data_IF_097692405939
#
_entry.id   IF_097692405939
#
_cell.length_a   1.000
_cell.length_b   1.000
_cell.length_c   1.000
_cell.angle_alpha   90.00
_cell.angle_beta   90.00
_cell.angle_gamma   90.00
#
_symmetry.space_group_name_H-M   'P 1'
#
loop_
_entity.id
_entity.type
_entity.pdbx_description
1 polymer ?
#
# COMPACT_ATOMS: atom_id res chain seq x y z
N UNK A 1 36.10 50.68 1.48
CA UNK A 1 35.51 50.35 0.33
C UNK A 1 34.30 51.07 0.48
N UNK A 2 33.90 52.18 -0.21
CA UNK A 2 32.57 52.21 -0.74
C UNK A 2 32.22 53.84 -1.30
N UNK A 3 33.34 53.54 -2.57
CA UNK A 3 33.47 54.84 -3.16
C UNK A 3 33.43 54.17 -4.51
N UNK A 4 33.01 53.27 -5.27
CA UNK A 4 32.70 52.72 -6.44
C UNK A 4 31.52 53.13 -6.72
N UNK A 5 30.45 51.93 -5.82
CA UNK A 5 29.06 52.36 -6.36
C UNK A 5 28.40 53.23 -6.59
N UNK A 6 28.63 54.68 -5.48
CA UNK A 6 28.11 55.72 -5.63
C UNK A 6 28.53 56.85 -6.82
N UNK A 7 29.54 56.24 -7.67
CA UNK A 7 29.95 57.29 -8.61
C UNK A 7 28.88 56.46 -9.96
N UNK A 8 29.15 55.13 -9.78
CA UNK A 8 28.63 54.65 -11.25
C UNK A 8 26.70 55.02 -11.12
N UNK A 9 25.86 54.91 -9.94
CA UNK A 9 24.82 55.27 -9.45
C UNK A 9 24.43 57.25 -10.29
N UNK A 10 25.42 57.89 -9.85
CA UNK A 10 25.34 59.57 -9.98
C UNK A 10 25.34 59.61 -11.20
N UNK A 11 26.31 58.92 -12.04
CA UNK A 11 27.01 58.64 -13.47
C UNK A 11 25.81 58.64 -14.36
N UNK A 12 24.36 57.48 -13.98
CA UNK A 12 23.56 57.27 -14.60
C UNK A 12 22.12 58.13 -14.82
N UNK A 13 22.34 58.87 -13.40
CA UNK A 13 21.22 59.82 -13.00
C UNK A 13 21.66 61.06 -13.78
N UNK A 14 22.76 61.71 -14.13
CA UNK A 14 23.34 62.91 -14.82
C UNK A 14 23.29 62.14 -16.46
N UNK A 15 22.79 61.04 -16.83
CA UNK A 15 22.91 60.30 -18.33
C UNK A 15 21.21 60.90 -18.52
N UNK A 16 20.39 60.77 -17.29
CA UNK A 16 18.92 60.89 -17.45
C UNK A 16 18.59 62.14 -17.51
N UNK A 17 18.96 63.35 -16.40
CA UNK A 17 18.83 64.28 -16.72
C UNK A 17 19.45 64.84 -17.79
N UNK A 18 20.81 64.39 -18.24
CA UNK A 18 20.89 64.90 -19.63
C UNK A 18 19.97 65.47 -21.00
N UNK A 19 19.54 63.60 -20.94
CA UNK A 19 18.69 63.07 -21.81
C UNK A 19 17.52 64.01 -21.87
N UNK A 20 16.93 64.25 -20.47
CA UNK A 20 15.65 65.65 -20.56
C UNK A 20 15.90 66.57 -20.96
N UNK A 21 17.44 67.22 -21.63
CA UNK A 21 17.39 68.25 -22.07
C UNK A 21 17.64 69.61 -20.53
N UNK A 22 18.39 68.59 -19.50
CA UNK A 22 18.51 70.08 -18.52
C UNK A 22 19.82 70.19 -18.63
N UNK A 23 19.69 71.74 -18.68
CA UNK A 23 21.76 72.32 -18.53
C UNK A 23 22.65 71.61 -17.51
N UNK A 24 23.58 71.41 -17.73
CA UNK A 24 24.83 71.21 -17.01
C UNK A 24 24.97 72.14 -15.26
N UNK A 25 24.60 73.08 -15.07
CA UNK A 25 24.51 74.22 -14.29
C UNK A 25 22.79 73.65 -13.23
N UNK A 26 21.96 73.55 -14.05
CA UNK A 26 20.63 72.20 -13.40
C UNK A 26 20.63 71.39 -12.56
N UNK A 27 21.99 70.44 -13.33
CA UNK A 27 22.33 68.85 -12.90
C UNK A 27 23.29 68.90 -11.64
N UNK A 28 24.19 70.17 -11.47
CA UNK A 28 25.25 70.63 -10.77
C UNK A 28 24.57 70.83 -8.96
N UNK A 29 23.23 71.38 -9.15
CA UNK A 29 23.10 71.95 -8.22
C UNK A 29 22.05 70.89 -7.66
N UNK A 30 21.53 70.00 -8.64
CA UNK A 30 20.59 69.17 -7.93
C UNK A 30 20.92 67.57 -7.61
N UNK A 31 22.44 67.58 -8.26
CA UNK A 31 23.11 65.92 -7.59
C UNK A 31 24.34 66.34 -6.97
N UNK A 32 24.40 67.82 -6.46
CA UNK A 32 25.86 68.15 -5.72
C UNK A 32 27.10 67.87 -6.75
N UNK A 33 26.92 67.38 -7.91
CA UNK A 33 28.65 67.37 -8.74
C UNK A 33 28.72 68.84 -9.70
N UNK A 34 30.38 68.38 -9.93
CA UNK A 34 30.85 69.84 -10.06
C UNK A 34 30.49 69.97 -11.47
N UNK A 35 30.47 70.92 -12.40
CA UNK A 35 30.10 71.15 -13.54
C UNK A 35 30.81 70.40 -14.80
N UNK A 36 32.44 70.44 -14.20
CA UNK A 36 33.02 69.75 -15.51
C UNK A 36 32.59 68.44 -15.08
N UNK A 37 32.65 67.84 -13.76
CA UNK A 37 32.54 66.64 -14.32
C UNK A 37 30.73 66.49 -15.11
N UNK A 38 29.91 66.64 -14.84
CA UNK A 38 29.06 67.01 -15.42
C UNK A 38 29.03 66.91 -17.23
N UNK A 39 29.77 67.92 -17.93
CA UNK A 39 30.42 69.02 -19.31
C UNK A 39 31.21 67.44 -19.68
N UNK A 40 32.11 66.38 -18.84
CA UNK A 40 32.85 65.59 -19.43
C UNK A 40 31.31 64.24 -19.71
N UNK A 41 30.54 64.18 -18.74
CA UNK A 41 29.34 63.29 -19.39
C UNK A 41 28.36 63.22 -20.89
N UNK A 42 28.81 64.79 -20.37
CA UNK A 42 27.82 65.18 -21.93
C UNK A 42 28.11 64.90 -23.15
N UNK A 43 29.90 65.38 -22.69
CA UNK A 43 30.61 65.04 -24.63
C UNK A 43 30.27 63.64 -24.26
N UNK A 44 30.73 62.85 -23.14
CA UNK A 44 30.41 61.32 -23.52
C UNK A 44 29.38 60.85 -24.13
N UNK A 45 28.52 61.56 -23.65
CA UNK A 45 26.79 61.26 -24.40
C UNK A 45 26.65 61.16 -25.88
N UNK A 46 27.33 62.75 -26.40
CA UNK A 46 27.40 63.58 -27.45
C UNK A 46 28.15 62.49 -28.41
N UNK A 47 29.12 61.76 -28.06
CA UNK A 47 29.87 60.65 -28.97
C UNK A 47 29.95 59.47 -29.10
N UNK A 48 28.14 59.17 -28.60
CA UNK A 48 26.95 58.42 -29.31
C UNK A 48 27.80 56.99 -28.15
N UNK A 49 28.79 57.22 -26.89
CA UNK A 49 28.26 55.73 -26.39
C UNK A 49 28.13 55.48 -24.99
N UNK A 50 26.78 56.05 -24.95
CA UNK A 50 25.67 55.19 -24.40
C UNK A 50 24.21 55.38 -25.10
N UNK A 51 24.20 53.73 -25.39
CA UNK A 51 22.97 52.98 -25.97
C UNK A 51 22.27 52.43 -24.31
N UNK A 52 20.97 52.88 -23.90
CA UNK A 52 21.04 51.91 -23.06
C UNK A 52 21.01 50.19 -23.00
N UNK A 53 20.94 49.89 -21.87
CA UNK A 53 21.07 48.49 -21.98
C UNK A 53 20.00 47.35 -22.23
N UNK A 54 19.10 47.89 -22.46
CA UNK A 54 17.86 47.10 -23.38
C UNK A 54 17.81 47.52 -24.73
N UNK A 55 18.33 49.13 -25.35
CA UNK A 55 18.63 49.35 -26.60
C UNK A 55 19.86 48.24 -27.42
N UNK A 56 20.70 48.30 -26.77
CA UNK A 56 22.11 47.44 -26.31
C UNK A 56 21.65 46.27 -27.12
N UNK A 57 20.92 45.44 -26.50
CA UNK A 57 20.80 44.02 -26.66
C UNK A 57 19.11 44.02 -27.83
N UNK A 58 18.38 44.80 -27.48
CA UNK A 58 17.50 44.70 -29.19
C UNK A 58 18.34 44.92 -30.13
N UNK A 59 19.34 45.93 -30.20
CA UNK A 59 19.57 45.85 -31.45
C UNK A 59 21.11 44.77 -32.05
N UNK A 60 20.95 44.03 -30.85
CA UNK A 60 21.95 42.62 -31.01
C UNK A 60 21.18 41.63 -31.35
N UNK A 61 19.92 41.02 -30.47
CA UNK A 61 19.06 40.24 -31.31
C UNK A 61 18.27 40.75 -33.04
N UNK A 62 18.27 41.78 -33.19
CA UNK A 62 17.71 42.05 -34.78
C UNK A 62 19.14 41.43 -35.23
N UNK A 63 20.60 41.96 -35.01
CA UNK A 63 21.04 41.29 -36.35
C UNK A 63 21.44 39.80 -36.27
N UNK A 64 21.17 39.19 -34.98
CA UNK A 64 20.79 37.24 -34.59
C UNK A 64 19.56 37.06 -35.81
N UNK A 65 18.81 37.72 -35.59
CA UNK A 65 17.49 37.45 -36.51
C UNK A 65 18.07 37.43 -37.50
N UNK A 66 18.54 38.92 -38.40
CA UNK A 66 19.01 38.93 -39.92
C UNK A 66 19.72 37.65 -40.28
N UNK A 67 20.50 36.93 -39.33
CA UNK A 67 21.78 35.69 -39.38
C UNK A 67 22.90 36.25 -39.05
N UNK A 68 23.61 37.27 -38.61
CA UNK A 68 24.78 37.83 -38.56
C UNK A 68 25.19 36.81 -37.45
N UNK A 69 26.38 36.63 -37.47
CA UNK A 69 27.49 35.95 -36.33
C UNK A 69 27.59 36.78 -35.38
N UNK A 70 28.29 36.47 -34.26
CA UNK A 70 28.57 37.05 -33.26
C UNK A 70 29.65 37.92 -33.54
N UNK A 71 30.22 37.11 -33.98
CA UNK A 71 31.62 38.48 -35.03
C UNK A 71 31.53 39.46 -35.30
N UNK A 72 30.76 39.23 -36.39
CA UNK A 72 30.02 40.33 -37.61
C UNK A 72 29.16 41.69 -36.50
N UNK A 73 28.56 41.17 -35.57
CA UNK A 73 27.82 41.98 -34.34
C UNK A 73 28.38 42.94 -33.37
N UNK A 74 29.63 42.32 -33.34
CA UNK A 74 31.24 43.01 -32.74
C UNK A 74 31.58 43.80 -33.57
N UNK A 75 31.53 43.67 -34.88
CA UNK A 75 32.45 44.72 -35.71
C UNK A 75 31.18 45.58 -36.06
N UNK A 76 29.86 45.26 -36.33
CA UNK A 76 28.93 46.00 -36.69
C UNK A 76 28.52 47.51 -35.73
N UNK A 77 28.47 46.93 -33.96
CA UNK A 77 27.78 47.32 -33.53
C UNK A 77 28.63 48.33 -32.42
N UNK A 78 30.48 48.03 -32.36
CA UNK A 78 31.38 48.19 -31.51
C UNK A 78 31.23 47.90 -30.20
N UNK A 79 30.37 46.42 -30.27
CA UNK A 79 30.51 46.15 -28.40
C UNK A 79 31.32 44.95 -28.22
N UNK A 80 32.16 44.92 -26.87
CA UNK A 80 32.86 43.83 -26.19
C UNK A 80 32.34 42.79 -26.74
N UNK A 81 33.25 41.86 -27.77
CA UNK A 81 32.63 40.32 -27.52
C UNK A 81 32.49 39.48 -26.49
N UNK A 82 32.99 39.57 -25.13
CA UNK A 82 32.47 38.99 -23.80
C UNK A 82 30.73 39.52 -23.97
N UNK A 83 30.31 40.80 -23.90
CA UNK A 83 28.80 41.14 -23.93
C UNK A 83 28.15 41.01 -25.06
N UNK A 84 28.57 40.39 -26.21
CA UNK A 84 27.58 40.28 -27.10
C UNK A 84 27.46 38.71 -27.10
N UNK A 85 28.66 38.14 -26.41
CA UNK A 85 28.80 36.72 -26.34
C UNK A 85 27.49 36.44 -25.06
N UNK A 86 27.59 37.17 -23.97
CA UNK A 86 26.06 37.23 -23.03
C UNK A 86 24.69 37.21 -23.46
N UNK A 87 24.71 38.44 -23.84
CA UNK A 87 23.58 38.60 -24.85
C UNK A 87 23.11 37.54 -26.17
N UNK A 88 23.78 37.06 -26.61
CA UNK A 88 23.51 35.73 -27.49
C UNK A 88 23.38 34.34 -26.83
N UNK A 89 23.75 33.85 -26.01
CA UNK A 89 23.61 33.01 -24.92
C UNK A 89 21.99 33.07 -24.54
N UNK A 90 21.48 34.46 -23.92
CA UNK A 90 20.07 34.88 -23.64
C UNK A 90 18.93 34.69 -24.81
N UNK A 91 19.71 34.96 -26.51
CA UNK A 91 18.88 35.04 -27.19
C UNK A 91 18.32 33.72 -27.39
N UNK A 92 19.51 32.54 -27.21
CA UNK A 92 19.48 31.06 -27.90
C UNK A 92 18.10 30.66 -27.12
N UNK A 93 18.84 30.80 -25.53
CA UNK A 93 17.66 30.01 -24.29
C UNK A 93 16.00 31.02 -24.87
N UNK A 94 16.07 31.99 -25.37
CA UNK A 94 14.28 32.94 -25.81
C UNK A 94 14.25 31.88 -27.56
N UNK A 95 15.00 31.90 -28.28
CA UNK A 95 14.56 31.27 -29.58
C UNK A 95 14.38 29.45 -29.35
N UNK A 96 15.07 29.17 -28.75
CA UNK A 96 14.61 27.44 -28.36
C UNK A 96 13.50 27.20 -27.49
N UNK A 97 12.69 28.23 -26.83
CA UNK A 97 11.33 27.82 -25.92
C UNK A 97 10.33 28.08 -27.02
N UNK A 98 9.76 26.75 -27.12
CA UNK A 98 8.52 26.48 -27.58
C UNK A 98 7.58 27.22 -28.05
N UNK A 99 6.88 27.74 -29.02
CA UNK A 99 5.88 28.80 -29.13
C UNK A 99 4.91 28.10 -28.64
N UNK A 100 4.78 26.89 -27.68
CA UNK A 100 3.46 26.80 -27.20
C UNK A 100 2.60 27.43 -26.24
N UNK A 101 1.92 27.70 -26.72
CA UNK A 101 1.04 28.55 -25.92
C UNK A 101 0.69 28.20 -24.33
N UNK A 102 1.02 28.63 -23.41
CA UNK A 102 0.36 28.49 -21.91
C UNK A 102 -0.70 27.47 -22.30
N UNK A 103 -1.87 27.72 -22.94
CA UNK A 103 -3.59 27.56 -23.19
C UNK A 103 -3.18 25.85 -23.80
N UNK A 104 -2.04 25.56 -24.76
CA UNK A 104 -1.63 23.98 -25.50
C UNK A 104 -1.19 23.28 -24.25
N UNK A 105 -0.52 24.02 -23.62
CA UNK A 105 0.31 22.84 -22.47
C UNK A 105 -1.22 22.26 -21.21
N UNK A 106 -1.75 23.28 -21.43
CA UNK A 106 -2.92 23.41 -19.89
C UNK A 106 -4.12 22.31 -20.29
N UNK A 107 -4.38 22.58 -22.68
CA UNK A 107 -5.23 21.26 -22.54
C UNK A 107 -4.66 19.83 -23.05
N UNK A 108 -3.17 19.57 -23.30
CA UNK A 108 -2.66 18.50 -23.29
C UNK A 108 -2.53 17.75 -21.90
N UNK A 109 -2.12 18.79 -20.74
CA UNK A 109 -2.34 18.29 -19.37
C UNK A 109 -3.58 17.58 -18.72
N UNK A 110 -4.53 18.61 -19.40
CA UNK A 110 -6.07 18.63 -18.94
C UNK A 110 -6.83 17.12 -19.55
N UNK A 111 -6.43 16.40 -21.04
CA UNK A 111 -6.17 15.58 -21.38
C UNK A 111 -5.64 14.11 -21.05
N UNK A 112 -3.99 13.99 -20.53
CA UNK A 112 -3.76 13.52 -19.95
C UNK A 112 -3.86 12.84 -18.37
N UNK A 113 -4.83 14.04 -17.94
CA UNK A 113 -5.28 13.57 -16.44
C UNK A 113 -6.63 12.65 -16.55
N UNK A 114 -7.44 13.71 -17.63
CA UNK A 114 -8.45 12.64 -17.66
C UNK A 114 -8.52 10.93 -18.20
N UNK A 115 -7.13 10.81 -19.30
CA UNK A 115 -6.76 9.36 -19.52
C UNK A 115 -6.27 8.72 -18.22
N UNK A 116 -5.17 9.34 -17.17
CA UNK A 116 -5.70 8.46 -16.29
C UNK A 116 -6.41 8.59 -15.23
N UNK A 117 -7.16 9.14 -14.71
CA UNK A 117 -8.49 9.02 -13.88
C UNK A 117 -9.38 7.63 -14.97
N UNK A 118 -9.65 7.70 -16.35
CA UNK A 118 -10.11 6.77 -16.89
C UNK A 118 -9.40 5.09 -16.83
N UNK A 119 -8.07 5.23 -16.74
CA UNK A 119 -7.27 4.06 -16.49
C UNK A 119 -7.30 3.64 -14.90
N UNK A 120 -7.47 4.66 -14.03
CA UNK A 120 -7.67 4.45 -12.64
C UNK A 120 -9.22 3.62 -12.54
N UNK A 121 -10.09 4.28 -12.90
CA UNK A 121 -11.48 3.53 -12.72
C UNK A 121 -11.13 2.00 -13.36
N UNK A 122 -10.45 1.79 -14.65
CA UNK A 122 -10.90 0.94 -15.15
C UNK A 122 -9.89 -0.44 -13.97
N UNK A 123 -9.05 0.13 -13.67
CA UNK A 123 -7.96 -0.64 -12.68
C UNK A 123 -8.76 -0.51 -11.14
N UNK A 124 -9.50 -0.15 -11.00
CA UNK A 124 -10.85 -0.24 -10.20
C UNK A 124 -11.60 -0.79 -9.97
N UNK A 125 -12.01 -0.62 -11.11
CA UNK A 125 -13.27 -2.00 -11.58
C UNK A 125 -12.61 -3.33 -11.18
N UNK A 126 -11.50 -3.75 -11.84
CA UNK A 126 -11.07 -4.78 -12.08
C UNK A 126 -10.44 -5.61 -10.41
N UNK A 127 -9.98 -4.41 -9.77
CA UNK A 127 -9.70 -4.99 -7.93
C UNK A 127 -10.99 -4.94 -7.15
N UNK A 128 -12.06 -4.38 -7.35
CA UNK A 128 -13.35 -4.92 -7.08
C UNK A 128 -14.33 -6.23 -7.24
N UNK A 129 -13.91 -6.29 -8.96
CA UNK A 129 -14.07 -7.88 -9.08
C UNK A 129 -13.15 -8.78 -8.38
N UNK A 130 -11.50 -8.62 -8.02
CA UNK A 130 -11.18 -9.77 -7.53
C UNK A 130 -11.55 -9.58 -6.08
N UNK A 131 -11.49 -8.41 -5.40
CA UNK A 131 -12.16 -8.56 -4.24
C UNK A 131 -13.24 -9.30 -4.09
N UNK A 132 -14.70 -9.48 -4.53
CA UNK A 132 -15.24 -10.29 -4.92
C UNK A 132 -15.61 -11.53 -4.86
N UNK A 133 -14.36 -12.03 -6.18
CA UNK A 133 -13.65 -13.70 -6.27
C UNK A 133 -13.50 -13.87 -5.04
N UNK A 134 -12.10 -13.07 -4.72
CA UNK A 134 -11.56 -13.76 -3.49
C UNK A 134 -12.51 -14.28 -2.24
N UNK A 135 -13.84 -13.50 -1.41
CA UNK A 135 -14.44 -13.35 -0.82
C UNK A 135 -15.47 -14.29 -1.12
N UNK A 136 -15.94 -14.75 -2.23
CA UNK A 136 -16.78 -15.83 -2.82
C UNK A 136 -16.32 -17.42 -2.72
N UNK A 137 -14.85 -17.73 -3.10
CA UNK A 137 -14.10 -18.54 -3.16
C UNK A 137 -13.53 -18.59 -1.61
N UNK A 138 -13.62 -17.83 -0.52
CA UNK A 138 -13.22 -17.97 0.79
C UNK A 138 -14.47 -18.70 1.27
N UNK A 139 -15.73 -17.77 0.99
CA UNK A 139 -17.00 -18.40 1.54
C UNK A 139 -16.80 -19.72 1.44
N UNK A 140 -17.01 -20.13 0.17
CA UNK A 140 -17.29 -21.43 -0.36
C UNK A 140 -15.90 -22.14 -0.03
N UNK A 141 -15.17 -22.43 0.43
CA UNK A 141 -13.85 -23.18 0.91
C UNK A 141 -14.46 -23.03 2.62
N UNK A 142 -14.83 -22.14 3.47
CA UNK A 142 -15.30 -22.44 4.68
C UNK A 142 -16.32 -23.25 4.38
N UNK A 143 -17.63 -23.40 3.44
CA UNK A 143 -18.96 -24.34 3.94
C UNK A 143 -17.85 -25.92 3.18
N UNK A 144 -17.49 -25.99 2.54
CA UNK A 144 -16.41 -27.16 2.38
C UNK A 144 -15.97 -27.84 3.40
N UNK A 145 -15.49 -26.93 4.63
CA UNK A 145 -15.01 -27.31 5.60
C UNK A 145 -15.82 -27.89 6.57
N UNK A 146 -16.87 -26.73 6.61
CA UNK A 146 -18.19 -27.30 7.92
C UNK A 146 -18.53 -28.56 7.44
N UNK A 147 -18.57 -28.64 5.88
CA UNK A 147 -19.46 -29.86 5.91
C UNK A 147 -18.95 -30.87 5.81
N UNK A 148 -17.17 -31.18 5.21
CA UNK A 148 -16.25 -32.10 5.91
C UNK A 148 -16.23 -32.57 7.31
N UNK A 149 -15.91 -31.23 8.37
CA UNK A 149 -16.35 -31.72 9.89
C UNK A 149 -17.50 -32.19 10.01
N UNK A 150 -18.82 -31.88 9.62
CA UNK A 150 -20.11 -32.41 10.24
C UNK A 150 -19.99 -33.66 9.58
N UNK A 151 -19.70 -34.16 8.47
CA UNK A 151 -19.31 -35.65 8.13
C UNK A 151 -18.37 -36.51 8.85
N UNK A 152 -17.46 -35.70 9.21
CA UNK A 152 -16.16 -36.45 9.74
C UNK A 152 -16.65 -36.72 11.24
N UNK A 153 -17.57 -36.00 12.36
CA UNK A 153 -18.30 -35.92 13.37
C UNK A 153 -19.28 -36.87 13.23
N UNK A 154 -19.71 -37.20 12.48
CA UNK A 154 -21.09 -37.84 12.29
C UNK A 154 -20.10 -39.58 12.17
N UNK A 155 -19.37 -39.67 11.24
CA UNK A 155 -18.84 -41.21 10.86
C UNK A 155 -17.59 -41.67 12.37
N UNK A 156 -17.29 -40.51 13.21
CA UNK A 156 -16.49 -40.44 14.70
C UNK A 156 -17.96 -41.57 15.26
N UNK A 157 -19.21 -40.37 15.63
CA UNK A 157 -20.36 -41.39 16.51
C UNK A 157 -20.78 -42.69 16.31
N UNK A 158 -20.81 -42.72 14.46
CA UNK A 158 -21.09 -43.96 14.12
C UNK A 158 -20.02 -44.87 14.87
N UNK A 159 -19.12 -45.16 14.38
CA UNK A 159 -18.13 -45.47 13.98
C UNK A 159 -17.77 -45.77 16.12
N UNK A 160 -17.57 -45.56 16.98
CA UNK A 160 -17.86 -45.28 18.70
C UNK A 160 -18.82 -45.77 18.77
N UNK A 161 -19.84 -45.58 18.40
CA UNK A 161 -21.31 -46.81 18.94
C UNK A 161 -20.88 -47.87 18.49
N UNK A 162 -20.42 -48.91 17.33
CA UNK A 162 -20.30 -49.61 16.78
C UNK A 162 -19.07 -50.19 18.03
N UNK A 163 -17.67 -49.23 18.09
CA UNK A 163 -16.91 -49.94 18.72
C UNK A 163 -16.66 -50.40 19.90
N UNK A 164 -17.69 -49.61 20.61
CA UNK A 164 -18.34 -49.56 22.33
C UNK A 164 -19.26 -50.75 22.33
N UNK A 165 -20.01 -51.33 21.85
CA UNK A 165 -21.30 -52.02 21.32
C UNK A 165 -20.40 -53.52 21.52
N UNK A 166 -19.77 -53.85 20.14
CA UNK A 166 -18.22 -54.96 19.89
C UNK A 166 -17.26 -54.65 21.43
N UNK A 167 -16.85 -53.95 22.04
CA UNK A 167 -15.81 -53.58 22.69
C UNK A 167 -16.24 -54.28 24.35
N UNK A 168 -17.57 -54.23 24.64
CA UNK A 168 -18.74 -54.21 25.63
C UNK A 168 -19.08 -56.04 25.46
N UNK A 169 -19.35 -56.37 24.46
CA UNK A 169 -20.21 -57.76 23.56
C UNK A 169 -18.94 -58.60 24.32
N UNK A 170 -17.53 -58.55 23.51
CA UNK A 170 -16.40 -59.00 23.90
C UNK A 170 -16.10 -59.15 25.27
N UNK A 171 -16.35 -57.99 26.21
CA UNK A 171 -15.87 -58.10 27.45
C UNK A 171 -16.92 -59.34 27.77
N UNK A 172 -18.03 -58.95 28.09
CA UNK A 172 -19.54 -59.71 28.78
C UNK A 172 -19.02 -61.64 27.90
N UNK A 173 -18.82 -61.80 26.91
CA UNK A 173 -18.54 -63.03 26.99
C UNK A 173 -16.67 -63.51 26.55
N UNK A 174 -16.08 -62.65 27.18
CA UNK A 174 -14.55 -63.87 27.33
C UNK A 174 -14.63 -64.73 28.37
N UNK A 175 -14.55 -66.02 28.06
CA UNK A 175 -14.54 -66.79 28.84
C UNK A 175 -13.36 -67.15 29.54
N UNK A 176 -13.36 -66.97 30.87
CA UNK A 176 -11.90 -67.16 31.58
C UNK A 176 -11.06 -68.57 31.48
N UNK A 177 -11.78 -69.36 31.00
CA UNK A 177 -11.82 -71.25 31.04
C UNK A 177 -10.89 -70.88 29.58
N UNK A 178 -11.62 -70.34 28.30
CA UNK A 178 -10.98 -70.37 27.54
C UNK A 178 -9.81 -69.12 26.88
N UNK A 179 -9.37 -68.06 27.14
CA UNK A 179 -8.49 -67.26 27.32
C UNK A 179 -7.74 -67.04 28.23
N UNK A 180 -7.69 -67.54 29.53
CA UNK A 180 -7.18 -67.00 31.04
C UNK A 180 -7.17 -65.40 31.23
N UNK A 181 -6.86 -65.44 32.64
CA UNK A 181 -7.05 -64.20 33.77
C UNK A 181 -6.59 -62.98 33.02
N UNK A 182 -5.27 -62.74 32.11
CA UNK A 182 -4.92 -61.62 31.22
C UNK A 182 -5.82 -61.49 30.17
N UNK A 183 -6.41 -61.84 29.44
CA UNK A 183 -7.08 -62.00 28.16
C UNK A 183 -8.74 -60.86 28.56
N UNK A 184 -8.89 -61.52 29.65
CA UNK A 184 -9.98 -61.27 30.13
C UNK A 184 -10.14 -59.85 30.70
N UNK A 185 -9.19 -59.20 31.29
CA UNK A 185 -8.62 -57.62 31.67
C UNK A 185 -8.68 -56.89 30.96
N UNK A 186 -7.84 -57.04 29.47
CA UNK A 186 -7.63 -56.91 28.50
C UNK A 186 -9.07 -56.32 27.75
N UNK A 187 -9.72 -57.74 27.88
CA UNK A 187 -11.21 -57.28 27.19
C UNK A 187 -12.04 -56.01 27.93
N UNK A 188 -11.96 -55.73 29.65
CA UNK A 188 -12.43 -55.05 30.02
C UNK A 188 -11.93 -53.71 30.29
N UNK A 189 -10.81 -53.67 30.35
CA UNK A 189 -10.67 -52.31 29.82
C UNK A 189 -10.55 -52.15 28.47
N UNK A 190 -10.76 -52.38 27.19
CA UNK A 190 -11.00 -51.87 25.72
C UNK A 190 -12.27 -51.41 26.09
N UNK A 191 -13.33 -52.43 26.80
CA UNK A 191 -14.42 -51.79 27.00
C UNK A 191 -14.84 -50.46 27.88
N UNK A 192 -14.00 -50.35 28.66
CA UNK A 192 -14.24 -49.33 29.75
C UNK A 192 -13.84 -48.02 28.19
N UNK A 193 -12.08 -48.11 27.81
CA UNK A 193 -12.31 -47.04 26.89
C UNK A 193 -13.02 -46.89 25.88
N UNK A 194 -13.10 -48.15 25.33
CA UNK A 194 -14.44 -47.56 24.67
C UNK A 194 -15.89 -46.88 24.79
N UNK A 195 -16.13 -47.23 26.08
CA UNK A 195 -17.52 -46.77 26.31
C UNK A 195 -16.81 -44.97 26.53
N UNK A 196 -15.84 -44.64 27.35
CA UNK A 196 -15.40 -43.27 27.33
C UNK A 196 -15.22 -42.58 26.14
N UNK A 197 -15.04 -43.10 24.89
CA UNK A 197 -15.16 -42.99 23.68
C UNK A 197 -15.86 -42.60 23.01
N UNK A 198 -16.71 -43.22 23.51
CA UNK A 198 -18.56 -43.42 22.91
C UNK A 198 -18.86 -42.06 22.86
N UNK A 199 -19.14 -41.74 24.91
CA UNK A 199 -19.43 -40.81 25.38
C UNK A 199 -18.85 -39.66 25.21
N UNK A 200 -17.58 -39.02 25.15
CA UNK A 200 -16.95 -38.17 24.24
C UNK A 200 -17.10 -37.61 22.73
N UNK A 201 -17.57 -38.23 21.75
CA UNK A 201 -18.47 -38.35 21.04
C UNK A 201 -19.95 -37.59 20.67
N UNK A 202 -20.09 -37.46 21.82
CA UNK A 202 -21.59 -36.90 21.93
C UNK A 202 -22.55 -37.98 21.34
N UNK A 203 -22.83 -39.06 21.71
CA UNK A 203 -23.98 -40.10 21.23
C UNK A 203 -25.15 -39.47 21.32
N UNK A 204 -26.23 -40.21 20.61
CA UNK A 204 -27.47 -39.68 20.35
C UNK A 204 -28.02 -40.02 22.17
N UNK A 205 -28.87 -39.59 22.60
CA UNK A 205 -29.25 -39.74 24.02
C UNK A 205 -30.24 -41.85 23.92
N UNK A 206 -30.97 -41.50 22.63
CA UNK A 206 -31.10 -43.22 22.36
C UNK A 206 -30.48 -44.44 22.67
N UNK A 207 -29.06 -43.72 22.22
CA UNK A 207 -27.90 -44.85 22.01
C UNK A 207 -27.24 -45.32 23.33
N UNK A 208 -27.87 -44.03 24.23
CA UNK A 208 -26.57 -44.55 25.36
C UNK A 208 -27.68 -45.23 26.26
N UNK A 209 -29.27 -45.01 26.45
CA UNK A 209 -30.38 -45.55 26.75
C UNK A 209 -30.24 -46.69 26.84
N UNK A 210 -30.15 -47.04 25.28
CA UNK A 210 -29.89 -48.90 24.62
C UNK A 210 -28.68 -49.29 25.12
N UNK A 211 -27.86 -48.99 25.04
CA UNK A 211 -26.28 -49.13 25.77
C UNK A 211 -26.70 -49.48 27.56
N UNK A 212 -26.99 -48.58 28.29
CA UNK A 212 -27.11 -48.69 29.39
C UNK A 212 -28.72 -50.00 29.51
N UNK A 213 -29.73 -50.04 29.03
CA UNK A 213 -30.31 -51.10 29.47
C UNK A 213 -29.82 -52.56 28.39
N UNK A 214 -29.29 -52.92 28.02
CA UNK A 214 -28.59 -54.13 27.56
C UNK A 214 -27.51 -54.16 28.66
N UNK A 215 -26.74 -53.49 29.52
CA UNK A 215 -25.81 -53.78 30.35
C UNK A 215 -26.84 -54.10 31.52
N UNK A 216 -27.78 -53.36 31.93
CA UNK A 216 -28.85 -53.90 33.06
C UNK A 216 -29.34 -54.69 32.97
N UNK A 217 -30.13 -55.33 31.37
CA UNK A 217 -30.66 -56.80 31.45
C UNK A 217 -29.22 -58.28 31.97
N UNK A 218 -27.97 -57.39 30.54
CA UNK A 218 -26.99 -58.44 31.42
C UNK A 218 -26.44 -58.51 32.49
N UNK A 219 -26.83 -57.76 33.51
CA UNK A 219 -26.47 -57.53 35.36
C UNK A 219 -27.35 -58.78 35.53
N UNK A 220 -28.76 -58.93 35.07
CA UNK A 220 -29.59 -59.19 35.98
C UNK A 220 -29.79 -61.06 34.89
N UNK A 221 -29.33 -61.55 34.11
CA UNK A 221 -28.53 -62.65 33.76
C UNK A 221 -27.14 -62.86 34.39
N UNK A 222 -26.15 -62.46 34.92
CA UNK A 222 -24.94 -62.94 35.03
C UNK A 222 -24.92 -63.15 37.06
N UNK A 223 -26.16 -62.15 37.65
CA UNK A 223 -26.79 -62.31 38.84
C UNK A 223 -27.49 -64.05 39.29
N UNK A 224 -28.23 -64.23 38.24
CA UNK A 224 -28.59 -65.44 37.89
C UNK A 224 -27.64 -66.91 37.84
N UNK A 225 -26.79 -66.26 37.34
CA UNK A 225 -25.78 -67.36 36.65
C UNK A 225 -24.65 -67.24 37.92
N UNK A 226 -25.26 -66.41 39.47
CA UNK A 226 -24.17 -66.10 40.37
C UNK A 226 -22.81 -65.86 40.09
N UNK A 227 -22.51 -65.10 38.52
CA UNK A 227 -21.57 -64.89 38.03
C UNK A 227 -20.77 -63.11 38.55
N UNK A 228 -20.57 -63.05 40.03
CA UNK A 228 -20.40 -61.85 40.70
C UNK A 228 -19.10 -60.88 39.79
N UNK A 229 -18.26 -61.53 39.79
CA UNK A 229 -16.95 -61.13 38.70
C UNK A 229 -17.73 -59.97 37.55
N UNK A 230 -18.64 -60.76 36.64
CA UNK A 230 -19.28 -60.02 35.64
C UNK A 230 -19.86 -58.89 36.33
N UNK A 231 -21.06 -59.07 37.34
CA UNK A 231 -22.02 -58.00 37.64
C UNK A 231 -20.85 -56.80 38.11
N UNK A 232 -19.95 -56.68 39.03
CA UNK A 232 -19.08 -55.70 39.59
C UNK A 232 -18.55 -55.43 38.21
N UNK A 233 -18.15 -55.66 36.69
CA UNK A 233 -17.48 -55.46 36.09
C UNK A 233 -18.75 -53.90 35.04
N UNK A 234 -20.16 -54.59 35.05
CA UNK A 234 -21.44 -54.06 34.39
C UNK A 234 -21.87 -52.66 35.33
N UNK A 235 -21.16 -53.34 36.34
CA UNK A 235 -21.53 -51.93 37.62
C UNK A 235 -20.59 -50.68 37.28
N UNK A 236 -19.23 -51.54 37.04
CA UNK A 236 -18.04 -50.14 36.95
C UNK A 236 -18.47 -49.81 35.54
N UNK A 237 -18.86 -50.24 34.71
CA UNK A 237 -19.83 -49.87 32.90
C UNK A 237 -20.70 -48.63 33.22
N UNK A 238 -21.66 -49.27 33.93
CA UNK A 238 -23.07 -48.55 34.07
C UNK A 238 -22.61 -47.08 35.35
N UNK A 239 -21.51 -47.35 36.29
CA UNK A 239 -21.05 -46.16 36.84
C UNK A 239 -20.82 -45.12 35.74
N UNK A 240 -19.89 -45.40 34.68
CA UNK A 240 -19.44 -44.07 33.69
C UNK A 240 -20.36 -43.93 32.72
N UNK A 241 -21.47 -44.49 32.76
CA UNK A 241 -22.65 -43.91 32.11
C UNK A 241 -23.32 -43.08 32.93
N UNK A 242 -23.87 -43.44 33.92
CA UNK A 242 -24.75 -42.87 34.79
C UNK A 242 -23.95 -41.50 35.72
N UNK A 243 -22.39 -41.73 35.41
CA UNK A 243 -21.74 -40.18 35.44
C UNK A 243 -21.69 -39.09 34.64
N UNK A 244 -21.97 -39.50 33.59
CA UNK A 244 -22.17 -38.59 32.61
C UNK A 244 -23.45 -38.31 32.48
N UNK A 245 -24.60 -38.57 32.67
CA UNK A 245 -26.04 -38.76 32.62
C UNK A 245 -26.54 -37.74 33.80
N UNK A 246 -25.24 -37.11 34.58
CA UNK A 246 -25.57 -36.49 35.83
C UNK A 246 -25.35 -35.24 35.61
N UNK A 247 -24.54 -34.88 34.79
CA UNK A 247 -23.46 -33.39 33.98
C UNK A 247 -24.46 -32.91 33.16
#
# INVERSE_FOLDING_TARGET
>A
MSGNATRKSKKAEIIKLLREGKTPSEIENKLGVTRSYVSKIKKELELGRFKSEGELEAAVFRRFEEGKSPVEVVMELQVPADKVQEIYDKYLELKDLPSVTIFELLDELEKRVGELERKLDRVGKIFLRFLREYYDEKAELKRQINETETTFRSRIKELSTVVVYLSVQHALNSDRNKYGPPAERVAFENAKRALKVFLLSDPREVDVITLRNNLVANKGYFMGLKNFKRVKLIDSLLNIINSQLAQ
#
